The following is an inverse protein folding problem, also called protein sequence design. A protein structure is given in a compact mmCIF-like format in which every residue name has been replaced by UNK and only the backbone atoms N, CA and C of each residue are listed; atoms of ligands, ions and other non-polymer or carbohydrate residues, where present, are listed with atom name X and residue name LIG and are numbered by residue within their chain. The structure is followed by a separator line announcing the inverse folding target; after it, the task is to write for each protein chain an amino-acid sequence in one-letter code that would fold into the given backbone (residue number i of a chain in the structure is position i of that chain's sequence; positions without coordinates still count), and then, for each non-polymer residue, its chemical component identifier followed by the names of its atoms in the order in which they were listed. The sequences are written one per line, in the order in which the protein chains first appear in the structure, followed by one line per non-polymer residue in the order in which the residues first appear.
data_IF_702604708016
#
_entry.id   IF_702604708016
#
_cell.length_a   1.000
_cell.length_b   1.000
_cell.length_c   1.000
_cell.angle_alpha   90.00
_cell.angle_beta   90.00
_cell.angle_gamma   90.00
#
_symmetry.space_group_name_H-M   'P 1'
#
loop_
_entity.id
_entity.type
_entity.pdbx_description
1 polymer ?
#
# COMPACT_ATOMS: atom_id res chain seq x y z
N UNK A 1 -0.57 -3.87 -6.11
CA UNK A 1 0.66 -4.05 -7.31
C UNK A 1 0.16 -3.22 -7.85
N UNK A 2 1.65 -2.43 -8.14
CA UNK A 2 1.81 -1.10 -9.08
C UNK A 2 1.70 -2.14 -10.34
N UNK A 3 1.29 -1.80 -11.73
CA UNK A 3 1.01 -2.08 -12.89
C UNK A 3 2.73 -1.86 -13.73
N UNK A 4 3.06 -2.93 -14.01
CA UNK A 4 4.36 -2.71 -14.62
C UNK A 4 3.98 -2.41 -15.81
N UNK A 5 3.00 -2.47 -16.95
CA UNK A 5 2.51 -1.88 -17.95
C UNK A 5 2.70 -0.23 -18.08
N UNK A 6 2.48 0.66 -17.46
CA UNK A 6 2.89 1.66 -17.82
C UNK A 6 4.19 1.62 -17.90
N UNK A 7 5.53 1.06 -17.89
CA UNK A 7 6.75 1.30 -17.22
C UNK A 7 6.82 0.62 -18.87
N UNK A 8 6.47 -0.70 -19.65
CA UNK A 8 6.52 -1.26 -20.53
C UNK A 8 5.71 -0.37 -21.92
N UNK A 9 5.12 0.41 -21.57
CA UNK A 9 4.87 1.28 -22.72
C UNK A 9 5.56 2.45 -22.73
N UNK A 10 6.29 3.55 -22.15
CA UNK A 10 7.16 4.52 -21.93
C UNK A 10 8.64 3.50 -22.51
N UNK A 11 9.11 2.80 -22.24
CA UNK A 11 10.37 1.05 -23.06
C UNK A 11 9.76 1.57 -23.93
N UNK A 12 8.31 0.66 -24.86
CA UNK A 12 8.12 0.75 -25.97
C UNK A 12 8.18 2.29 -27.25
N UNK A 13 7.53 3.13 -26.21
CA UNK A 13 7.49 4.30 -26.99
C UNK A 13 8.85 5.02 -27.30
N UNK A 14 9.93 4.94 -26.27
CA UNK A 14 11.20 4.94 -26.35
C UNK A 14 11.89 4.44 -27.28
N UNK A 15 12.08 2.90 -27.21
CA UNK A 15 12.59 2.13 -28.85
C UNK A 15 11.88 2.74 -29.73
N UNK A 16 10.35 2.64 -30.13
CA UNK A 16 10.13 3.37 -31.17
C UNK A 16 10.60 4.89 -31.53
N UNK A 17 10.56 5.51 -30.65
CA UNK A 17 11.21 6.82 -31.16
C UNK A 17 12.33 7.27 -31.88
N UNK A 18 13.40 6.00 -31.28
CA UNK A 18 15.27 6.23 -31.53
C UNK A 18 15.45 5.32 -32.66
N UNK A 19 14.19 4.56 -33.23
CA UNK A 19 14.11 3.43 -34.26
C UNK A 19 14.54 2.46 -34.40
N UNK A 20 15.00 2.07 -33.22
CA UNK A 20 14.99 0.34 -32.30
C UNK A 20 14.48 -0.50 -32.76
N UNK A 21 13.35 -0.69 -34.04
CA UNK A 21 12.08 -1.82 -34.43
C UNK A 21 12.62 -3.23 -34.13
N UNK A 22 13.98 -3.72 -34.18
CA UNK A 22 14.31 -5.08 -33.66
C UNK A 22 13.98 -5.56 -32.58
N UNK A 23 14.45 -4.45 -31.71
CA UNK A 23 14.56 -4.75 -30.36
C UNK A 23 13.09 -4.30 -29.78
N UNK A 24 12.36 -3.23 -29.97
CA UNK A 24 11.15 -3.12 -29.82
C UNK A 24 9.85 -4.44 -30.35
N UNK A 25 10.38 -5.47 -31.43
CA UNK A 25 9.16 -6.39 -31.95
C UNK A 25 9.72 -7.46 -30.52
N UNK A 26 11.30 -7.79 -30.33
CA UNK A 26 11.18 -8.11 -29.25
C UNK A 26 11.00 -8.26 -28.25
N UNK A 27 11.11 -7.13 -27.18
CA UNK A 27 10.62 -6.76 -26.47
C UNK A 27 9.22 -6.96 -25.87
N UNK A 28 8.35 -6.63 -27.23
CA UNK A 28 6.67 -6.95 -27.43
C UNK A 28 6.52 -8.48 -26.96
N UNK A 29 7.06 -9.32 -28.03
CA UNK A 29 7.11 -10.30 -27.79
C UNK A 29 7.35 -11.03 -26.21
N UNK A 30 8.44 -10.49 -25.68
CA UNK A 30 9.02 -11.17 -24.16
C UNK A 30 7.84 -10.81 -23.72
N UNK A 31 7.51 -9.09 -23.48
CA UNK A 31 5.68 -8.92 -22.87
C UNK A 31 4.53 -9.73 -23.14
N UNK A 32 4.28 -10.30 -24.01
CA UNK A 32 3.14 -10.97 -24.48
C UNK A 32 3.26 -12.62 -23.64
N UNK A 33 5.08 -13.17 -23.70
CA UNK A 33 5.19 -13.95 -23.47
C UNK A 33 5.66 -14.46 -21.71
N UNK A 34 5.19 -13.48 -21.07
CA UNK A 34 5.42 -13.19 -19.54
C UNK A 34 5.03 -14.37 -18.67
N UNK A 35 6.45 -15.42 -18.62
CA UNK A 35 6.03 -16.42 -17.27
C UNK A 35 6.14 -15.74 -16.20
N UNK A 36 6.10 -14.54 -15.44
CA UNK A 36 6.29 -13.60 -14.24
C UNK A 36 4.69 -13.46 -14.44
N UNK A 37 3.95 -13.36 -15.37
CA UNK A 37 2.36 -12.86 -15.19
C UNK A 37 2.25 -11.32 -14.82
N UNK A 38 3.32 -10.32 -14.53
CA UNK A 38 3.21 -9.30 -13.91
C UNK A 38 3.66 -9.54 -12.31
N UNK A 39 4.21 -10.69 -11.88
CA UNK A 39 4.16 -10.75 -10.42
C UNK A 39 2.83 -10.53 -9.83
N UNK A 40 1.63 -11.33 -10.48
CA UNK A 40 0.45 -11.66 -9.86
C UNK A 40 0.71 -13.30 -9.48
N UNK A 41 0.84 -13.14 -8.32
CA UNK A 41 0.11 -14.48 -7.79
C UNK A 41 -0.81 -15.29 -8.12
N UNK A 42 -2.07 -14.52 -8.41
CA UNK A 42 -3.22 -15.34 -8.82
C UNK A 42 -3.03 -15.86 -9.68
N UNK A 43 -2.59 -15.35 -10.99
CA UNK A 43 -2.58 -15.59 -12.63
C UNK A 43 -0.66 -17.10 -12.65
N UNK A 44 -0.36 -17.15 -11.93
CA UNK A 44 0.90 -17.78 -11.36
C UNK A 44 -0.12 -19.31 -11.03
N UNK A 45 -0.63 -19.21 -9.95
CA UNK A 45 -1.38 -19.98 -9.56
C UNK A 45 -2.87 -20.84 -10.50
N UNK A 46 -3.70 -20.19 -11.30
CA UNK A 46 -4.05 -20.29 -12.57
C UNK A 46 -3.45 -21.23 -13.59
N UNK A 47 -1.83 -20.87 -14.00
CA UNK A 47 -1.59 -21.35 -14.67
C UNK A 47 -1.15 -22.74 -14.22
N UNK A 48 -0.71 -23.02 -12.95
CA UNK A 48 -0.20 -24.28 -12.28
C UNK A 48 -1.34 -25.00 -12.13
N UNK A 49 -2.86 -24.80 -11.94
CA UNK A 49 -4.30 -25.60 -12.31
C UNK A 49 -4.65 -25.66 -13.34
N UNK A 50 -3.97 -25.02 -14.32
CA UNK A 50 -4.13 -25.10 -15.68
C UNK A 50 -3.10 -26.54 -16.52
N UNK A 51 -2.24 -26.62 -15.80
CA UNK A 51 -1.68 -27.48 -16.10
C UNK A 51 -1.85 -29.12 -15.99
N UNK A 52 -2.58 -28.75 -14.49
CA UNK A 52 -3.12 -29.67 -13.71
C UNK A 52 -4.47 -30.33 -14.51
N UNK A 53 -5.34 -29.47 -14.80
CA UNK A 53 -6.89 -29.82 -15.43
C UNK A 53 -6.29 -30.38 -17.00
N UNK A 54 -5.01 -30.06 -17.35
CA UNK A 54 -5.15 -30.52 -18.73
C UNK A 54 -3.93 -32.01 -18.78
N UNK A 55 -3.58 -32.35 -17.41
CA UNK A 55 -2.94 -33.37 -17.14
C UNK A 55 -1.45 -33.55 -18.07
N UNK A 56 -0.83 -32.26 -17.57
CA UNK A 56 -0.03 -31.62 -17.99
C UNK A 56 1.17 -31.92 -17.08
N UNK A 57 1.82 -32.93 -16.37
CA UNK A 57 2.83 -33.02 -15.38
C UNK A 57 3.50 -32.50 -15.70
N UNK A 58 4.52 -32.81 -16.86
CA UNK A 58 5.62 -32.51 -17.18
C UNK A 58 6.04 -30.21 -17.52
N UNK A 59 5.14 -30.12 -18.08
CA UNK A 59 4.70 -28.24 -18.43
C UNK A 59 4.29 -27.82 -16.71
N UNK A 60 4.15 -29.01 -15.87
CA UNK A 60 3.93 -28.41 -14.28
C UNK A 60 4.96 -28.29 -13.47
N UNK A 61 5.88 -29.34 -13.65
CA UNK A 61 7.13 -29.22 -13.13
C UNK A 61 8.56 -28.56 -13.66
N UNK A 62 8.30 -28.06 -15.20
CA UNK A 62 9.40 -27.47 -15.76
C UNK A 62 8.56 -25.95 -15.05
N UNK A 63 7.62 -25.44 -15.13
CA UNK A 63 7.10 -24.29 -14.78
C UNK A 63 7.19 -23.84 -13.35
N UNK A 64 7.14 -24.68 -12.24
CA UNK A 64 7.74 -24.61 -10.96
C UNK A 64 9.16 -24.58 -11.00
N UNK A 65 9.71 -25.30 -11.69
CA UNK A 65 10.99 -25.45 -11.66
C UNK A 65 11.65 -23.83 -12.19
N UNK A 66 11.04 -23.86 -13.19
CA UNK A 66 11.22 -22.25 -13.67
C UNK A 66 11.19 -21.10 -12.14
N UNK A 67 10.08 -21.14 -11.52
CA UNK A 67 10.16 -20.18 -10.28
C UNK A 67 11.12 -20.69 -9.26
N UNK A 68 11.33 -22.27 -9.20
CA UNK A 68 12.55 -22.45 -8.00
C UNK A 68 13.82 -21.68 -8.42
N UNK A 69 14.44 -21.92 -9.90
CA UNK A 69 15.14 -21.01 -10.10
C UNK A 69 15.35 -19.55 -9.99
N UNK A 70 14.50 -19.20 -10.54
CA UNK A 70 13.96 -17.56 -10.81
C UNK A 70 14.36 -17.27 -9.43
N UNK A 71 13.32 -17.19 -8.32
CA UNK A 71 12.60 -17.10 -6.87
C UNK A 71 13.28 -17.93 -5.63
N UNK A 72 12.57 -19.24 -5.78
CA UNK A 72 13.03 -19.78 -4.16
C UNK A 72 14.43 -20.52 -3.93
N UNK A 73 14.82 -20.49 -5.10
CA UNK A 73 15.92 -20.78 -5.02
C UNK A 73 17.38 -19.61 -3.71
N UNK A 74 16.85 -18.40 -4.42
CA UNK A 74 17.34 -17.15 -3.89
C UNK A 74 16.63 -16.95 -2.25
N UNK A 75 15.96 -17.33 -1.79
CA UNK A 75 15.42 -17.49 -0.31
C UNK A 75 16.34 -18.02 0.57
N UNK A 76 15.82 -17.64 1.61
CA UNK A 76 16.50 -18.02 3.19
C UNK A 76 16.73 -19.44 3.32
N UNK A 77 17.62 -20.50 4.00
CA UNK A 77 17.36 -21.68 3.73
C UNK A 77 16.10 -22.33 4.77
N UNK A 78 15.44 -21.30 5.75
CA UNK A 78 14.70 -21.60 6.52
C UNK A 78 12.75 -21.87 5.31
N UNK A 79 13.06 -21.35 4.18
CA UNK A 79 12.22 -21.55 3.73
C UNK A 79 12.00 -22.65 2.59
N UNK A 80 12.94 -23.28 2.25
CA UNK A 80 13.25 -24.46 1.57
C UNK A 80 12.07 -25.33 1.75
N UNK A 81 12.04 -25.92 2.87
CA UNK A 81 10.93 -26.73 3.75
C UNK A 81 9.49 -26.47 3.17
N UNK A 82 9.28 -25.23 3.19
CA UNK A 82 7.51 -24.93 2.91
C UNK A 82 7.65 -24.48 1.95
N UNK A 83 8.65 -24.59 0.44
CA UNK A 83 9.09 -24.44 -1.21
C UNK A 83 8.76 -26.39 -0.96
N UNK A 84 9.66 -26.89 -0.96
CA UNK A 84 9.20 -28.82 -0.70
C UNK A 84 7.69 -28.85 -0.39
N UNK A 85 7.45 -28.33 0.53
CA UNK A 85 5.62 -28.97 0.77
C UNK A 85 4.60 -28.23 0.03
N UNK A 86 4.89 -27.30 -0.36
CA UNK A 86 4.23 -26.60 -1.78
C UNK A 86 4.37 -27.63 -3.19
N UNK A 87 5.75 -27.74 -3.50
CA UNK A 87 5.79 -28.76 -4.58
C UNK A 87 5.29 -29.98 -3.91
N UNK A 88 5.38 -30.70 -3.05
CA UNK A 88 4.58 -31.91 -2.84
C UNK A 88 3.21 -32.28 -2.76
N UNK A 89 2.50 -30.80 -2.27
CA UNK A 89 0.56 -30.75 -2.21
C UNK A 89 0.75 -30.13 -3.33
N UNK A 90 1.20 -29.58 -4.44
CA UNK A 90 1.09 -29.39 -6.08
C UNK A 90 0.71 -30.91 -6.98
N UNK A 91 1.56 -31.54 -6.77
CA UNK A 91 2.27 -33.06 -7.20
C UNK A 91 0.69 -34.06 -6.58
N UNK A 92 0.16 -33.64 -5.14
CA UNK A 92 -0.85 -34.93 -4.55
C UNK A 92 -2.10 -33.99 -5.21
N UNK A 93 -2.07 -32.94 -5.62
CA UNK A 93 -3.70 -32.23 -6.00
C UNK A 93 -3.59 -33.18 -7.31
N UNK A 94 -2.42 -32.94 -8.04
CA UNK A 94 -2.06 -33.57 -9.62
C UNK A 94 -2.83 -34.89 -9.66
N UNK A 95 -2.38 -35.64 -8.79
CA UNK A 95 -2.97 -37.32 -8.80
C UNK A 95 -4.29 -37.11 -8.16
N UNK A 96 -4.87 -36.25 -6.98
CA UNK A 96 -6.43 -36.22 -6.43
C UNK A 96 -7.24 -35.91 -7.83
N UNK A 97 -7.03 -34.83 -8.57
CA UNK A 97 -7.71 -34.41 -9.82
C UNK A 97 -7.81 -35.10 -10.83
N UNK A 98 -6.71 -35.95 -11.07
CA UNK A 98 -7.07 -36.78 -12.28
C UNK A 98 -7.58 -37.93 -11.87
N UNK A 99 -7.19 -38.41 -10.67
CA UNK A 99 -8.49 -39.71 -9.84
C UNK A 99 -9.83 -39.41 -9.92
N UNK A 100 -10.04 -37.85 -9.63
CA UNK A 100 -11.57 -37.51 -10.10
C UNK A 100 -11.86 -37.15 -10.89
N UNK A 101 -10.86 -36.72 -12.05
CA UNK A 101 -11.80 -36.69 -13.09
C UNK A 101 -11.64 -38.38 -14.14
N UNK A 102 -11.46 -38.98 -13.16
CA UNK A 102 -10.89 -41.09 -13.76
C UNK A 102 -10.12 -41.04 -14.59
N UNK A 103 -9.08 -40.08 -14.49
CA UNK A 103 -7.83 -40.36 -15.67
C UNK A 103 -6.84 -41.04 -14.56
N UNK A 104 -6.84 -42.62 -14.99
CA UNK A 104 -5.90 -43.48 -13.71
C UNK A 104 -4.81 -43.68 -14.97
N UNK A 105 -4.82 -43.64 -15.76
CA UNK A 105 -4.06 -43.99 -17.27
C UNK A 105 -3.06 -42.65 -16.57
N UNK A 106 -2.85 -41.31 -16.24
CA UNK A 106 -2.37 -40.54 -16.25
C UNK A 106 -1.16 -40.19 -14.32
N UNK A 107 -2.09 -40.92 -13.41
CA UNK A 107 -1.75 -41.31 -12.56
C UNK A 107 -0.84 -42.29 -12.15
N UNK A 108 -1.15 -43.21 -13.61
CA UNK A 108 0.14 -44.35 -13.42
C UNK A 108 1.41 -44.17 -14.34
N UNK A 109 0.74 -43.42 -15.42
CA UNK A 109 2.11 -42.88 -15.83
C UNK A 109 2.81 -41.58 -15.07
N UNK A 110 2.60 -41.08 -13.68
CA UNK A 110 2.62 -40.31 -12.87
C UNK A 110 4.21 -41.65 -12.61
N UNK A 111 3.17 -42.05 -11.58
CA UNK A 111 4.60 -43.46 -10.32
C UNK A 111 5.24 -44.01 -11.87
N UNK A 112 5.05 -44.17 -13.22
CA UNK A 112 5.96 -44.90 -14.02
C UNK A 112 7.28 -44.07 -13.78
N UNK A 113 6.69 -42.48 -14.37
CA UNK A 113 7.96 -41.66 -14.99
C UNK A 113 9.02 -41.10 -13.22
N UNK A 114 8.52 -40.75 -12.70
CA UNK A 114 9.06 -40.46 -10.99
C UNK A 114 9.52 -41.40 -9.98
N UNK A 115 9.21 -43.22 -10.62
CA UNK A 115 9.35 -44.43 -9.39
C UNK A 115 10.70 -43.81 -8.42
N UNK A 116 11.79 -43.76 -9.42
CA UNK A 116 13.01 -43.32 -9.26
C UNK A 116 13.49 -42.22 -7.92
N UNK A 117 12.44 -40.99 -8.45
CA UNK A 117 12.70 -40.63 -7.50
C UNK A 117 11.67 -40.13 -6.30
N UNK A 118 10.76 -40.84 -6.23
CA UNK A 118 9.88 -41.15 -5.28
C UNK A 118 10.40 -42.33 -4.49
N UNK A 119 11.01 -43.22 -4.38
CA UNK A 119 11.54 -44.35 -4.64
C UNK A 119 12.32 -44.07 -3.00
N UNK A 120 12.04 -44.47 -1.69
CA UNK A 120 12.90 -44.10 -0.78
C UNK A 120 12.08 -42.73 0.26
N UNK A 121 11.30 -42.13 -0.38
CA UNK A 121 10.29 -41.23 0.68
C UNK A 121 8.63 -41.47 1.07
N UNK A 122 9.14 -41.87 2.66
CA UNK A 122 7.75 -42.41 3.25
C UNK A 122 6.44 -41.49 2.61
N UNK A 123 6.72 -40.35 2.43
CA UNK A 123 5.59 -39.87 1.94
C UNK A 123 4.89 -39.81 0.80
N UNK A 124 6.04 -40.63 0.12
CA UNK A 124 4.82 -41.23 -1.39
C UNK A 124 4.31 -42.63 -1.17
N UNK A 125 4.92 -43.31 -0.15
CA UNK A 125 4.97 -45.16 -0.03
C UNK A 125 3.11 -45.35 -0.21
N UNK A 126 2.52 -44.70 0.73
CA UNK A 126 1.17 -44.77 0.66
C UNK A 126 0.18 -44.41 -0.83
N UNK A 127 1.03 -43.54 -1.24
CA UNK A 127 0.33 -42.77 -2.72
C UNK A 127 0.49 -43.78 -3.66
N UNK A 128 1.55 -44.33 -3.98
CA UNK A 128 1.64 -45.38 -4.68
C UNK A 128 0.33 -46.36 -4.48
N UNK A 129 -0.27 -46.73 -3.83
CA UNK A 129 -1.71 -47.50 -3.89
C UNK A 129 -2.91 -46.53 -4.27
N UNK A 130 -2.70 -45.41 -4.43
CA UNK A 130 -4.22 -44.52 -5.08
C UNK A 130 -4.63 -45.17 -6.58
N UNK A 131 -3.45 -45.41 -7.54
CA UNK A 131 -4.42 -45.93 -8.65
C UNK A 131 -5.12 -47.05 -8.65
N UNK A 132 -4.87 -47.97 -7.58
CA UNK A 132 -5.69 -49.53 -7.40
C UNK A 132 -6.78 -49.37 -6.12
N UNK A 133 -6.66 -48.47 -5.50
CA UNK A 133 -8.20 -47.96 -4.22
C UNK A 133 -9.57 -47.59 -5.47
N UNK A 134 -10.00 -48.44 -4.81
CA UNK A 134 -11.71 -48.29 -5.59
C UNK A 134 -12.42 -47.40 -5.36
N UNK A 135 -11.97 -46.82 -3.88
CA UNK A 135 -12.70 -45.49 -3.84
C UNK A 135 -11.97 -44.47 -2.41
N UNK A 136 -10.81 -43.92 -3.27
CA UNK A 136 -9.50 -42.93 -1.96
C UNK A 136 -10.20 -42.02 -1.42
N UNK A 137 -11.64 -41.38 -1.87
CA UNK A 137 -12.07 -40.81 -1.16
C UNK A 137 -12.76 -41.07 0.23
N UNK A 138 -12.61 -42.27 0.37
CA UNK A 138 -13.10 -43.18 1.46
C UNK A 138 -12.15 -43.40 2.63
N UNK A 139 -11.14 -43.38 2.23
CA UNK A 139 -9.79 -44.16 2.90
C UNK A 139 -9.50 -43.03 3.94
N UNK A 140 -9.50 -43.41 5.45
CA UNK A 140 -8.92 -41.64 6.10
C UNK A 140 -7.84 -41.23 5.55
N UNK A 141 -7.07 -41.60 5.04
CA UNK A 141 -5.58 -41.05 5.02
C UNK A 141 -5.34 -40.15 3.61
N UNK A 142 -6.65 -40.62 2.70
CA UNK A 142 -6.69 -39.94 1.52
C UNK A 142 -7.53 -38.85 1.33
N UNK A 143 -8.85 -38.77 2.04
CA UNK A 143 -9.98 -38.13 2.50
C UNK A 143 -9.68 -36.88 2.54
N UNK A 144 -9.01 -35.99 3.08
CA UNK A 144 -8.86 -34.62 3.29
C UNK A 144 -8.35 -34.33 1.85
N UNK A 145 -7.40 -34.69 1.34
CA UNK A 145 -6.75 -33.99 -0.11
C UNK A 145 -8.13 -33.99 -0.86
N UNK A 146 -9.12 -34.98 -0.88
CA UNK A 146 -10.49 -34.69 -2.05
C UNK A 146 -11.32 -33.77 -1.24
N UNK A 147 -11.12 -33.28 -0.22
CA UNK A 147 -11.85 -31.90 0.62
C UNK A 147 -11.54 -30.80 -0.44
N UNK A 148 -12.61 -29.60 -0.78
CA UNK A 148 -12.66 -28.50 -1.40
C UNK A 148 -12.26 -27.70 -0.31
N UNK A 149 -11.87 -28.02 1.07
CA UNK A 149 -11.57 -26.80 1.89
C UNK A 149 -10.30 -27.09 2.30
N UNK A 150 -9.33 -28.44 1.67
CA UNK A 150 -7.96 -28.74 1.64
C UNK A 150 -7.31 -27.67 0.81
N UNK A 151 -7.94 -27.56 -0.46
CA UNK A 151 -7.50 -27.05 -1.57
C UNK A 151 -7.32 -25.66 -1.74
N UNK A 152 -8.69 -24.91 -0.86
CA UNK A 152 -8.77 -24.05 -0.60
C UNK A 152 -8.09 -23.05 0.48
N UNK A 153 -7.56 -24.28 1.16
CA UNK A 153 -6.38 -23.52 2.48
C UNK A 153 -4.78 -23.59 1.13
N UNK A 154 -4.62 -24.78 0.73
CA UNK A 154 -3.17 -24.83 -0.11
C UNK A 154 -3.51 -23.95 -1.00
N UNK A 155 -4.52 -23.03 -1.91
CA UNK A 155 -4.18 -22.04 -2.61
C UNK A 155 -3.81 -20.95 -1.93
N UNK A 156 -4.68 -20.55 -0.86
CA UNK A 156 -4.21 -19.28 -0.15
C UNK A 156 -3.06 -18.98 0.93
N UNK A 157 -2.43 -20.49 0.88
CA UNK A 157 -1.39 -20.38 1.50
C UNK A 157 -0.15 -20.26 0.29
N UNK A 158 -0.18 -20.50 -0.58
CA UNK A 158 0.55 -20.63 -1.89
C UNK A 158 0.66 -19.11 -2.25
N UNK A 159 -0.63 -18.57 -2.82
CA UNK A 159 -0.64 -17.40 -2.77
C UNK A 159 -0.26 -16.57 -1.88
N UNK A 160 -0.01 -16.64 -0.81
CA UNK A 160 0.30 -15.58 0.31
C UNK A 160 1.71 -15.84 0.14
N UNK A 161 2.25 -16.93 0.21
CA UNK A 161 4.00 -17.10 -0.16
C UNK A 161 4.46 -16.19 -1.53
N UNK A 162 4.12 -16.76 -2.13
CA UNK A 162 4.26 -16.11 -3.73
C UNK A 162 3.98 -14.68 -3.54
N UNK A 163 3.13 -13.90 -3.08
CA UNK A 163 2.82 -12.66 -3.01
C UNK A 163 4.13 -12.07 -1.46
N UNK A 164 3.93 -12.56 -0.79
CA UNK A 164 5.19 -12.23 0.07
C UNK A 164 6.30 -12.11 -0.67
N UNK A 165 7.15 -13.13 -1.58
CA UNK A 165 8.45 -13.37 -2.08
C UNK A 165 8.29 -11.81 -2.98
N UNK A 166 7.62 -12.13 -3.76
CA UNK A 166 7.09 -10.54 -5.00
C UNK A 166 7.23 -9.14 -4.20
N UNK A 167 6.58 -8.99 -3.22
CA UNK A 167 6.87 -7.98 -2.53
C UNK A 167 8.00 -7.37 -1.67
N UNK A 168 8.77 -8.54 -1.43
CA UNK A 168 9.96 -8.35 -0.82
C UNK A 168 11.22 -8.66 -2.02
N UNK A 169 11.09 -8.69 -3.12
CA UNK A 169 12.09 -8.58 -4.05
C UNK A 169 12.36 -7.27 -4.61
N UNK A 170 13.77 -6.62 -4.49
CA UNK A 170 14.21 -5.69 -5.27
C UNK A 170 13.94 -5.21 -6.56
N UNK A 171 13.20 -3.87 -6.17
CA UNK A 171 12.58 -3.08 -7.55
C UNK A 171 13.70 -2.99 -8.56
N UNK A 172 13.91 -2.89 -9.84
CA UNK A 172 14.83 -1.97 -10.75
C UNK A 172 14.09 -0.92 -10.62
N UNK A 173 15.54 -0.01 -10.57
CA UNK A 173 15.48 1.57 -10.24
C UNK A 173 14.59 2.39 -11.47
N UNK A 174 14.27 1.99 -12.60
CA UNK A 174 13.64 2.50 -13.15
C UNK A 174 11.89 2.03 -12.90
N UNK A 175 11.16 0.94 -12.31
CA UNK A 175 10.51 1.05 -11.44
C UNK A 175 10.10 1.60 -10.18
N UNK A 176 11.39 1.69 -9.54
CA UNK A 176 11.40 2.65 -8.86
C UNK A 176 11.03 4.47 -8.65
N UNK A 177 11.68 4.95 -9.86
CA UNK A 177 11.54 6.19 -10.35
C UNK A 177 9.93 6.57 -10.76
N UNK A 178 9.78 5.54 -11.15
CA UNK A 178 8.03 5.64 -11.87
C UNK A 178 7.25 6.15 -10.37
N UNK A 179 7.32 4.70 -9.52
CA UNK A 179 6.30 4.79 -8.10
C UNK A 179 6.77 6.23 -7.59
N UNK A 180 7.96 6.67 -7.64
CA UNK A 180 8.55 8.03 -6.90
C UNK A 180 8.08 9.03 -7.29
N UNK A 181 7.95 9.24 -8.99
CA UNK A 181 7.00 10.14 -9.55
C UNK A 181 5.62 10.32 -9.81
N UNK A 182 4.99 9.11 -9.25
CA UNK A 182 3.35 9.26 -9.21
C UNK A 182 3.22 8.98 -7.52
N UNK A 183 3.77 8.86 -6.83
CA UNK A 183 3.59 9.21 -5.22
C UNK A 183 4.26 10.76 -5.57
N UNK A 184 4.92 11.41 -5.78
CA UNK A 184 5.19 12.70 -6.04
C UNK A 184 4.42 13.47 -6.29
N UNK A 185 4.03 13.08 -7.02
CA UNK A 185 2.39 13.71 -8.19
C UNK A 185 1.13 13.97 -7.10
N UNK A 186 0.57 12.85 -6.61
CA UNK A 186 -0.07 12.20 -5.69
C UNK A 186 -0.34 13.53 -4.30
N UNK A 187 1.40 13.77 -3.98
CA UNK A 187 1.28 14.34 -2.58
C UNK A 187 1.19 16.15 -3.13
N UNK A 188 1.76 16.35 -4.65
CA UNK A 188 2.09 17.67 -5.13
C UNK A 188 0.32 17.67 -5.02
N UNK A 189 -0.62 17.34 -5.90
CA UNK A 189 -1.86 17.14 -5.98
C UNK A 189 -2.59 18.04 -4.45
N UNK A 190 -2.20 16.79 -3.40
CA UNK A 190 -2.69 17.38 -1.95
C UNK A 190 -2.55 18.70 -1.67
N UNK A 191 -1.16 18.42 -1.91
CA UNK A 191 -1.04 20.39 -1.37
C UNK A 191 -1.62 21.26 -2.28
N UNK A 192 -2.10 20.64 -3.71
CA UNK A 192 -2.78 21.90 -4.17
C UNK A 192 -3.86 21.75 -3.75
N UNK A 193 -4.56 20.79 -3.26
CA UNK A 193 -6.04 20.71 -2.80
C UNK A 193 -5.88 21.61 -1.34
N UNK A 194 -5.38 21.51 -0.63
CA UNK A 194 -4.59 22.03 0.93
C UNK A 194 -4.64 23.40 0.68
N UNK A 195 -4.03 23.50 -0.22
CA UNK A 195 -3.54 25.29 -0.34
C UNK A 195 -4.97 25.72 -1.08
N UNK A 196 -6.05 25.50 -1.71
CA UNK A 196 -6.97 25.84 -2.63
C UNK A 196 -8.05 25.71 -1.34
N UNK A 197 -8.40 24.81 -0.40
CA UNK A 197 -9.08 24.89 1.13
C UNK A 197 -8.61 26.11 1.93
N UNK A 198 -7.61 26.46 2.09
CA UNK A 198 -6.73 27.36 2.99
C UNK A 198 -7.39 29.08 2.18
N UNK A 199 -7.19 29.10 0.82
CA UNK A 199 -7.73 30.01 0.38
C UNK A 199 -8.85 30.06 0.59
N UNK A 200 -9.75 29.56 0.41
CA UNK A 200 -11.50 29.62 0.44
C UNK A 200 -11.76 29.53 1.82
N UNK A 201 -11.21 29.22 2.82
CA UNK A 201 -11.23 29.93 4.03
C UNK A 201 -10.65 31.26 4.30
N UNK A 202 -9.54 31.76 4.16
CA UNK A 202 -8.96 33.24 4.05
C UNK A 202 -10.20 34.34 3.25
N UNK A 203 -10.80 33.63 2.36
CA UNK A 203 -11.58 34.35 1.39
C UNK A 203 -13.15 34.74 2.58
N UNK A 204 -13.42 33.66 2.85
CA UNK A 204 -14.50 33.39 3.98
C UNK A 204 -14.07 34.47 5.59
N UNK A 205 -13.24 34.28 5.44
CA UNK A 205 -12.60 34.93 6.76
C UNK A 205 -13.00 36.91 6.38
N UNK A 206 -12.24 37.43 5.58
CA UNK A 206 -12.05 38.26 5.20
C UNK A 206 -13.68 38.71 4.77
N UNK A 207 -14.65 38.12 3.96
CA UNK A 207 -15.62 38.20 4.28
C UNK A 207 -16.71 38.57 5.32
N UNK A 208 -16.34 37.77 6.17
CA UNK A 208 -17.03 37.96 7.52
C UNK A 208 -16.59 39.73 8.35
N UNK A 209 -15.50 39.41 8.05
CA UNK A 209 -14.48 40.79 8.80
C UNK A 209 -15.43 41.44 8.24
N UNK A 210 -15.12 41.65 6.66
CA UNK A 210 -16.18 43.05 5.76
C UNK A 210 -17.43 43.12 6.49
N UNK A 211 -18.40 42.18 6.79
CA UNK A 211 -19.59 41.86 7.39
C UNK A 211 -19.59 42.72 8.83
N UNK A 212 -19.03 42.46 9.71
CA UNK A 212 -18.65 43.13 10.65
C UNK A 212 -18.47 44.19 10.83
N UNK A 213 -17.56 44.67 10.23
CA UNK A 213 -17.02 46.06 9.41
C UNK A 213 -18.33 46.60 9.75
N UNK A 214 -19.61 46.05 8.45
CA UNK A 214 -20.16 47.05 7.95
C UNK A 214 -21.23 47.04 9.34
N UNK A 215 -21.70 45.98 9.61
CA UNK A 215 -22.57 45.84 10.90
C UNK A 215 -22.13 47.12 12.30
N UNK A 216 -20.77 46.84 12.32
CA UNK A 216 -20.39 48.05 13.53
C UNK A 216 -20.56 49.16 13.11
N UNK A 217 -20.23 49.70 11.52
CA UNK A 217 -20.59 50.86 11.02
C UNK A 217 -22.46 51.52 11.11
N UNK A 218 -22.56 50.07 10.89
CA UNK A 218 -24.57 50.50 11.07
C UNK A 218 -25.21 50.63 12.45
N UNK A 219 -24.20 50.22 13.08
CA UNK A 219 -24.75 50.12 14.71
C UNK A 219 -24.32 51.48 14.83
N UNK A 220 -22.79 52.51 14.50
CA UNK A 220 -23.05 53.64 14.83
C UNK A 220 -23.62 54.58 14.71
N UNK A 221 -23.96 54.32 13.50
CA UNK A 221 -24.80 55.52 13.25
C UNK A 221 -26.67 55.89 14.03
N UNK A 222 -26.58 55.31 14.57
CA UNK A 222 -27.68 55.90 15.50
C UNK A 222 -27.56 56.18 16.90
N UNK A 223 -26.25 55.68 17.24
CA UNK A 223 -24.94 56.43 18.64
C UNK A 223 -25.05 57.82 18.26
N UNK A 224 -24.54 57.98 16.78
CA UNK A 224 -24.04 59.28 16.10
C UNK A 224 -25.31 59.74 16.55
N UNK A 225 -26.51 59.72 16.20
CA UNK A 225 -28.26 60.80 15.76
C UNK A 225 -28.36 60.65 17.48
N UNK A 226 -28.08 59.27 18.55
CA UNK A 226 -28.59 60.17 19.86
C UNK A 226 -27.84 61.02 20.56
N UNK A 227 -25.97 60.98 20.27
CA UNK A 227 -24.97 61.65 20.97
C UNK A 227 -25.66 63.48 20.14
N UNK A 228 -25.60 63.57 18.62
CA UNK A 228 -25.97 64.94 18.31
C UNK A 228 -27.60 65.32 19.19
N UNK A 229 -28.38 64.67 19.19
CA UNK A 229 -29.69 64.74 20.35
C UNK A 229 -29.36 65.53 21.26
N UNK A 230 -28.53 64.80 22.17
CA UNK A 230 -28.30 64.82 23.29
C UNK A 230 -27.39 65.96 23.19
N UNK A 231 -26.15 66.74 22.45
CA UNK A 231 -26.03 67.58 22.66
C UNK A 231 -26.73 68.89 21.83
N UNK A 232 -27.42 68.86 21.10
CA UNK A 232 -28.69 69.59 20.82
C UNK A 232 -29.74 70.11 22.06
N UNK A 233 -30.22 68.84 22.50
CA UNK A 233 -30.74 69.28 23.86
C UNK A 233 -29.93 70.13 25.19
N UNK A 234 -28.79 69.53 24.92
CA UNK A 234 -27.96 70.62 25.97
C UNK A 234 -27.59 71.84 25.60
N UNK A 235 -27.39 72.17 24.53
CA UNK A 235 -27.15 74.03 23.91
C UNK A 235 -28.85 74.35 23.77
N UNK A 236 -29.58 73.76 23.20
CA UNK A 236 -31.16 74.20 24.01
C UNK A 236 -31.02 74.58 25.67
N UNK A 237 -30.94 73.94 26.14
CA UNK A 237 -31.04 74.05 27.72
C UNK A 237 -30.34 75.41 28.07
N UNK A 238 -29.32 75.75 27.49
CA UNK A 238 -28.52 76.61 27.56
C UNK A 238 -28.37 77.75 26.83
N UNK A 239 -29.40 77.77 26.01
CA UNK A 239 -30.01 79.21 25.27
C UNK A 239 -31.41 79.60 26.07
N UNK A 240 -31.76 78.47 26.54
CA UNK A 240 -33.01 78.80 27.72
C UNK A 240 -32.81 79.47 28.82
N UNK A 241 -31.39 78.85 29.15
CA UNK A 241 -30.90 80.26 30.52
C UNK A 241 -30.37 81.09 30.55
N UNK A 242 -29.85 81.42 29.06
CA UNK A 242 -28.97 82.93 28.95
C UNK A 242 -30.78 84.68 28.52
N UNK A 243 -31.80 83.87 29.66
CA UNK A 243 -32.29 84.83 30.05
C UNK A 243 -32.41 84.87 31.37
N UNK A 244 -31.31 85.11 31.87
CA UNK A 244 -30.89 85.73 33.66
C UNK A 244 -29.55 85.40 33.95
N UNK A 245 -29.30 86.97 34.08
CA UNK A 245 -28.43 87.39 34.94
C UNK A 245 -26.88 87.18 34.65
N UNK A 246 -26.21 88.17 34.47
CA UNK A 246 -24.38 88.85 33.93
C UNK A 246 -24.00 88.35 35.86
N UNK A 247 -22.88 88.15 34.96
CA UNK A 247 -21.62 88.00 36.31
C UNK A 247 -20.54 87.18 37.08
N UNK A 248 -19.78 87.10 36.45
CA UNK A 248 -18.23 86.08 37.33
C UNK A 248 -17.86 84.71 37.26
N UNK A 249 -16.22 84.94 37.00
CA UNK A 249 -15.36 84.08 36.92
C UNK A 249 -14.61 84.17 38.37
N UNK A 250 -13.97 83.03 38.47
CA UNK A 250 -13.03 81.58 38.46
C UNK A 250 -13.41 80.21 38.92
N UNK A 251 -12.84 79.65 38.09
CA UNK A 251 -11.63 78.47 38.60
C UNK A 251 -11.68 77.58 40.11
N UNK A 252 -11.70 76.09 39.85
CA UNK A 252 -10.54 75.49 40.61
C UNK A 252 -10.83 74.29 39.90
N UNK A 253 -9.80 73.14 39.27
CA UNK A 253 -9.70 71.73 39.53
C UNK A 253 -9.98 70.65 40.60
N UNK A 254 -9.52 69.77 40.77
CA UNK A 254 -9.19 68.56 39.42
C UNK A 254 -10.07 67.05 40.05
N UNK A 255 -9.78 65.75 39.26
CA UNK A 255 -9.54 64.41 39.57
C UNK A 255 -10.09 63.49 38.80
N UNK A 256 -9.03 62.33 37.99
CA UNK A 256 -8.94 61.52 37.51
C UNK A 256 -10.06 60.59 37.90
N UNK A 257 -10.12 59.93 36.74
CA UNK A 257 -9.65 58.18 36.36
C UNK A 257 -9.96 57.58 35.11
N UNK A 258 -9.05 57.60 34.60
CA UNK A 258 -9.03 56.12 33.22
C UNK A 258 -9.83 55.33 33.07
N UNK A 259 -10.24 54.33 31.72
CA UNK A 259 -9.96 53.45 31.29
C UNK A 259 -10.14 53.24 29.67
N UNK A 260 -9.20 52.16 29.30
CA UNK A 260 -9.17 51.47 28.05
C UNK A 260 -9.52 51.94 26.92
N UNK A 261 -9.18 52.05 25.74
CA UNK A 261 -8.55 50.60 24.85
C UNK A 261 -7.81 51.19 23.17
N UNK A 262 -6.64 50.93 22.90
CA UNK A 262 -6.53 51.28 21.83
C UNK A 262 -5.47 50.16 21.26
N UNK A 263 -5.76 49.68 20.29
CA UNK A 263 -5.24 48.73 19.18
C UNK A 263 -5.30 48.99 17.64
N UNK A 264 -3.79 49.29 17.34
CA UNK A 264 -3.75 49.65 15.91
C UNK A 264 -3.27 48.62 15.28
N UNK A 265 -3.72 48.51 13.69
CA UNK A 265 -2.97 47.88 12.99
C UNK A 265 -1.51 47.94 12.23
N UNK A 266 -1.02 46.88 12.00
CA UNK A 266 0.25 46.65 11.17
C UNK A 266 0.49 45.41 11.03
N UNK A 267 1.31 45.46 9.80
CA UNK A 267 1.38 43.87 9.21
C UNK A 267 2.71 43.22 9.12
N UNK A 268 2.87 42.01 9.34
CA UNK A 268 4.26 41.55 9.09
C UNK A 268 4.70 40.81 7.67
N UNK A 269 5.83 41.25 7.25
CA UNK A 269 6.23 41.42 5.69
C UNK A 269 6.26 39.86 5.39
N UNK A 270 6.58 39.44 4.41
CA UNK A 270 6.95 38.29 3.46
C UNK A 270 8.53 38.23 3.79
N UNK A 271 9.32 37.19 3.98
CA UNK A 271 10.34 36.99 3.48
C UNK A 271 10.93 35.73 3.09
N UNK A 272 11.42 36.26 1.53
CA UNK A 272 12.06 34.99 0.38
C UNK A 272 13.09 34.94 0.57
N UNK A 273 13.39 33.99 1.60
CA UNK A 273 15.09 33.29 1.34
C UNK A 273 14.75 31.25 1.42
N UNK A 274 15.69 30.43 0.93
CA UNK A 274 16.63 30.68 -0.08
C UNK A 274 16.94 28.73 -0.06
N UNK A 275 16.88 28.74 -1.63
CA UNK A 275 16.94 27.21 -1.77
C UNK A 275 18.20 26.41 -1.27
N UNK A 276 17.73 24.75 -0.25
CA UNK A 276 18.51 23.80 -0.32
C UNK A 276 17.47 22.78 -0.92
N UNK A 277 17.72 21.57 -2.23
CA UNK A 277 17.95 20.47 -1.85
C UNK A 277 18.87 19.73 -2.41
N UNK A 278 18.97 18.44 -2.32
CA UNK A 278 18.43 17.80 -0.98
C UNK A 278 19.96 16.80 -0.94
N UNK A 279 20.32 16.42 0.41
CA UNK A 279 21.16 15.35 0.62
C UNK A 279 20.77 13.98 0.34
N UNK A 280 21.58 13.28 -0.40
CA UNK A 280 21.71 11.88 -0.94
C UNK A 280 20.80 10.74 0.17
N UNK A 281 20.19 10.47 -0.46
CA UNK A 281 19.61 8.96 0.22
C UNK A 281 21.02 7.92 0.18
N UNK A 282 21.42 7.64 0.72
CA UNK A 282 23.02 6.89 1.21
C UNK A 282 22.56 5.46 2.35
N UNK A 283 22.10 4.06 2.04
CA UNK A 283 22.23 3.64 3.20
C UNK A 283 22.16 2.21 2.23
N UNK A 284 23.83 1.71 2.40
CA UNK A 284 23.83 0.66 1.73
C UNK A 284 23.33 -0.74 2.66
N UNK A 285 22.94 -1.92 1.33
CA UNK A 285 22.78 -2.94 1.69
C UNK A 285 23.59 -3.32 0.45
N UNK A 286 25.00 -3.94 0.26
CA UNK A 286 25.69 -4.14 -0.47
C UNK A 286 25.71 -5.80 0.13
N UNK A 287 25.04 -6.58 -0.77
CA UNK A 287 25.43 -8.23 -0.16
C UNK A 287 26.81 -8.42 -1.15
N UNK A 288 27.74 -8.57 -0.62
CA UNK A 288 28.89 -9.27 -0.88
C UNK A 288 28.89 -10.72 -1.26
N UNK A 289 29.06 -11.17 -2.52
CA UNK A 289 29.14 -12.36 -2.79
C UNK A 289 30.32 -13.32 -1.51
N UNK A 290 30.08 -14.61 -0.68
CA UNK A 290 31.29 -14.97 -0.10
C UNK A 290 31.22 -16.52 -0.69
N UNK A 291 32.58 -16.67 -1.42
CA UNK A 291 32.74 -18.31 -2.41
C UNK A 291 32.88 -19.50 -0.95
N UNK A 292 32.51 -20.14 -1.55
CA UNK A 292 32.58 -21.46 -0.88
C UNK A 292 33.39 -21.99 0.28
N UNK A 293 32.91 -22.50 1.21
CA UNK A 293 33.82 -24.31 1.53
C UNK A 293 33.06 -24.59 2.43
N UNK A 294 32.87 -25.72 2.20
CA UNK A 294 32.57 -27.42 2.44
C UNK A 294 32.08 -27.69 4.18
N UNK A 295 31.19 -28.85 3.88
CA UNK A 295 30.26 -29.44 4.77
C UNK A 295 30.81 -29.84 6.05
N UNK A 296 29.70 -29.92 7.18
CA UNK A 296 30.01 -31.18 8.21
C UNK A 296 28.26 -31.48 8.89
N UNK A 297 28.14 -32.40 8.83
CA UNK A 297 26.51 -33.04 9.44
C UNK A 297 26.17 -32.36 10.92
N UNK A 298 25.08 -32.13 11.07
CA UNK A 298 24.20 -32.45 12.14
C UNK A 298 23.26 -32.83 11.70
N UNK A 299 22.55 -34.62 11.97
CA UNK A 299 21.71 -34.76 12.16
C UNK A 299 21.58 -35.45 13.81
N UNK A 300 20.29 -34.29 14.62
CA UNK A 300 19.94 -35.66 15.03
C UNK A 300 19.10 -34.52 16.32
N UNK A 301 17.85 -34.78 16.00
CA UNK A 301 17.06 -34.04 17.57
C UNK A 301 16.78 -32.44 17.46
N UNK A 302 14.81 -32.34 17.61
CA UNK A 302 13.88 -32.89 18.46
C UNK A 302 12.66 -33.47 17.51
N UNK A 303 12.08 -34.12 17.41
CA UNK A 303 10.17 -34.30 16.93
C UNK A 303 9.61 -33.72 18.25
N UNK A 304 8.81 -32.42 18.21
CA UNK A 304 7.57 -31.66 18.73
C UNK A 304 6.69 -31.60 17.88
N UNK A 305 5.75 -32.24 17.78
CA UNK A 305 4.27 -32.10 16.89
C UNK A 305 3.81 -30.86 17.44
N UNK A 306 3.87 -29.80 15.99
CA UNK A 306 3.43 -28.47 16.52
C UNK A 306 2.45 -28.46 15.13
N UNK A 307 0.74 -28.75 15.02
CA UNK A 307 0.08 -28.73 14.42
C UNK A 307 -0.13 -26.96 13.46
N UNK A 308 0.54 -26.78 12.39
CA UNK A 308 1.08 -25.42 11.36
C UNK A 308 -0.60 -24.42 11.28
N UNK A 309 -1.79 -24.78 11.57
CA UNK A 309 -2.95 -24.23 11.79
C UNK A 309 -3.64 -23.29 12.43
N UNK A 310 -3.01 -23.21 13.93
CA UNK A 310 -3.67 -22.43 14.90
C UNK A 310 -3.22 -20.86 14.61
N UNK A 311 -4.53 -20.34 14.04
CA UNK A 311 -5.02 -19.21 13.91
C UNK A 311 -5.05 -18.41 15.15
N UNK A 312 -4.28 -17.52 15.60
CA UNK A 312 -3.83 -16.98 16.76
C UNK A 312 -4.18 -15.27 16.23
N UNK A 313 -5.25 -14.80 17.55
CA UNK A 313 -6.02 -13.83 16.72
C UNK A 313 -5.51 -12.47 16.69
N UNK A 314 -6.08 -11.19 15.85
CA UNK A 314 -6.07 -10.14 15.80
C UNK A 314 -6.24 -9.95 17.02
N UNK A 315 -4.91 -8.51 17.79
CA UNK A 315 -5.75 -7.80 18.71
C UNK A 315 -5.46 -6.28 18.78
N UNK A 316 -6.54 -5.72 18.48
CA UNK A 316 -6.44 -4.24 19.19
C UNK A 316 -5.68 -3.60 19.51
N UNK A 317 -4.98 -2.64 19.17
CA UNK A 317 -4.59 -1.17 20.08
C UNK A 317 -5.60 -0.36 19.70
N UNK A 318 -5.73 0.15 20.71
CA UNK A 318 -6.60 1.49 20.91
C UNK A 318 -5.63 2.57 21.37
N UNK A 319 -5.81 4.03 21.14
CA UNK A 319 -5.85 4.53 21.54
C UNK A 319 -5.00 5.26 22.49
N UNK A 320 -3.77 5.38 22.93
CA UNK A 320 -3.49 6.60 23.58
C UNK A 320 -1.80 7.55 23.73
N UNK A 321 -2.12 8.61 23.36
CA UNK A 321 -1.46 9.87 23.36
C UNK A 321 -1.29 10.99 22.71
#
# INVERSE_FOLDING_TARGET
MNSIQPIEELIKEYLLFRGFSLTFRSFETDCRNDRDKGFHAEKIIEDLYSFIANSDINGLLDYWEYLNIRYFSRLDARYFGSVKKFKLSLLRYYLVYATQQKRKEKVLEFFDTFEADLNGDQEWSKWFGLPFSKNPAADPYFEPFFTKQWLETFTASLHNFLNTIFQNMPWPSLLCFNIDRLHKRALENEIQSLHNVIVDLKTKIEHYDAEIANLRQAAAQPQELLNHINTQRYTKSLLDQKNKDTHNVPQFSIVSNTYHSSRSLTPPQLSYSGTKSPETCSDGRSMTPISEYDMVDTQKLLNEDINPFTNTNQETYLEQM
#
